data_IF_042452830885
#
_entry.id   IF_042452830885
#
_cell.length_a   1.000
_cell.length_b   1.000
_cell.length_c   1.000
_cell.angle_alpha   90.00
_cell.angle_beta   90.00
_cell.angle_gamma   90.00
#
_symmetry.space_group_name_H-M   'P 1'
#
loop_
_entity.id
_entity.type
_entity.pdbx_description
1 polymer ?
#
# COMPACT_ATOMS: atom_id res chain seq x y z
N UNK A 1 -5.24 -1.32 -14.06
CA UNK A 1 -6.86 -1.43 -14.77
C UNK A 1 -7.44 -0.35 -14.31
N UNK A 2 -8.34 0.26 -15.13
CA UNK A 2 -9.54 1.37 -14.95
C UNK A 2 -9.55 1.84 -13.96
N UNK A 3 -10.43 3.00 -13.43
CA UNK A 3 -11.22 3.22 -12.34
C UNK A 3 -12.57 2.32 -12.08
N UNK A 4 -12.82 1.89 -11.26
CA UNK A 4 -13.97 0.87 -10.98
C UNK A 4 -13.21 -0.45 -11.53
N UNK A 5 -12.14 -0.34 -11.88
CA UNK A 5 -11.59 -2.21 -12.27
C UNK A 5 -11.82 -3.32 -10.68
N UNK A 6 -11.74 -2.33 -9.54
CA UNK A 6 -12.03 -3.54 -8.41
C UNK A 6 -10.86 -3.52 -7.23
N UNK A 7 -9.72 -2.82 -8.06
CA UNK A 7 -8.33 -2.83 -6.77
C UNK A 7 -8.49 -2.13 -5.37
N UNK A 8 -9.36 -1.28 -5.11
CA UNK A 8 -9.37 -1.06 -4.05
C UNK A 8 -10.74 -2.16 -3.15
N UNK A 9 -11.44 -2.64 -4.05
CA UNK A 9 -12.19 -3.16 -3.23
C UNK A 9 -11.20 -4.48 -2.93
N UNK A 10 -10.33 -4.99 -3.66
CA UNK A 10 -9.62 -6.04 -3.40
C UNK A 10 -8.76 -5.75 -2.05
N UNK A 11 -8.53 -4.83 -2.20
CA UNK A 11 -7.57 -4.41 -0.65
C UNK A 11 -8.41 -4.46 0.32
N UNK A 12 -9.86 -3.61 0.62
CA UNK A 12 -10.82 -3.68 1.25
C UNK A 12 -11.40 -5.31 1.76
N UNK A 13 -11.17 -5.94 0.92
CA UNK A 13 -11.51 -7.70 1.20
C UNK A 13 -10.21 -8.25 2.14
N UNK A 14 -9.12 -7.70 1.59
CA UNK A 14 -8.12 -8.19 2.10
C UNK A 14 -7.94 -7.80 3.25
N UNK A 15 -8.23 -6.26 3.84
CA UNK A 15 -7.74 -5.86 4.67
C UNK A 15 -8.96 -5.99 6.17
N UNK A 16 -9.99 -6.56 5.40
CA UNK A 16 -10.93 -6.70 6.43
C UNK A 16 -12.17 -5.38 6.34
N UNK A 17 -11.80 -4.47 5.66
CA UNK A 17 -12.91 -3.30 6.03
C UNK A 17 -14.14 -4.00 5.24
N UNK A 18 -14.20 -4.82 4.30
CA UNK A 18 -15.27 -5.31 3.16
C UNK A 18 -15.30 -6.94 3.77
N UNK A 19 -16.78 -7.24 3.81
CA UNK A 19 -16.71 -8.72 4.30
C UNK A 19 -16.33 -9.89 2.50
N UNK A 20 -15.95 -10.61 2.81
CA UNK A 20 -15.42 -11.97 1.58
C UNK A 20 -16.93 -12.78 1.63
N UNK A 21 -17.90 -12.55 0.74
CA UNK A 21 -18.59 -13.37 0.10
C UNK A 21 -18.73 -14.47 0.37
N UNK A 22 -17.60 -14.94 -0.82
CA UNK A 22 -16.80 -16.06 -1.36
C UNK A 22 -15.07 -16.23 -1.57
N UNK A 23 -14.89 -17.28 -1.45
CA UNK A 23 -12.85 -17.39 -1.32
C UNK A 23 -12.74 -17.71 -0.23
N UNK A 24 -11.62 -17.12 0.23
CA UNK A 24 -10.98 -17.07 1.58
C UNK A 24 -9.33 -15.93 1.18
N UNK A 25 -9.36 -15.68 2.33
CA UNK A 25 -7.83 -14.52 2.52
C UNK A 25 -7.35 -14.98 3.94
N UNK A 26 -5.92 -15.77 3.28
CA UNK A 26 -4.82 -16.10 3.95
C UNK A 26 -3.57 -15.24 4.04
N UNK A 27 -3.14 -15.13 5.01
CA UNK A 27 -1.85 -14.44 5.23
C UNK A 27 -0.64 -15.30 6.43
N UNK A 28 0.24 -15.49 5.83
CA UNK A 28 1.45 -16.59 6.28
C UNK A 28 0.79 -17.98 6.76
N UNK A 29 -0.15 -18.49 6.34
CA UNK A 29 -0.91 -19.96 6.06
C UNK A 29 -2.13 -19.52 7.16
N UNK A 30 -2.43 -18.14 7.75
CA UNK A 30 -3.39 -18.22 9.01
C UNK A 30 -4.88 -17.52 7.93
N UNK A 31 -5.91 -18.23 8.34
CA UNK A 31 -7.00 -17.76 6.88
C UNK A 31 -7.69 -16.57 8.42
N UNK A 32 -7.66 -16.20 7.74
CA UNK A 32 -7.97 -14.31 8.24
C UNK A 32 -9.55 -13.86 7.61
N UNK A 33 -10.08 -14.51 6.64
CA UNK A 33 -11.18 -14.85 5.97
C UNK A 33 -12.68 -14.28 6.84
N UNK A 34 -12.65 -14.42 7.84
CA UNK A 34 -13.83 -14.15 8.83
C UNK A 34 -13.34 -13.33 10.27
N UNK A 35 -11.82 -12.88 10.40
CA UNK A 35 -10.88 -11.90 10.71
C UNK A 35 -11.76 -10.44 10.73
N UNK A 36 -12.09 -9.24 12.08
CA UNK A 36 -12.50 -8.50 11.63
C UNK A 36 -11.62 -7.66 11.32
N UNK A 37 -11.52 -6.48 10.50
CA UNK A 37 -10.52 -5.05 10.12
C UNK A 37 -9.08 -5.08 11.50
N UNK A 38 -9.64 -4.89 12.90
CA UNK A 38 -8.25 -4.58 13.97
C UNK A 38 -7.83 -5.96 14.12
N UNK A 39 -8.23 -6.97 14.10
CA UNK A 39 -7.86 -8.36 13.92
C UNK A 39 -6.52 -8.76 12.89
N UNK A 40 -6.92 -8.49 11.69
CA UNK A 40 -6.17 -8.29 10.65
C UNK A 40 -4.86 -7.36 10.45
N UNK A 41 -5.20 -6.22 11.22
CA UNK A 41 -4.15 -4.87 11.60
C UNK A 41 -2.92 -5.53 12.02
N UNK A 42 -3.02 -6.66 12.65
CA UNK A 42 -1.54 -6.85 13.07
C UNK A 42 -0.65 -7.68 11.89
N UNK A 43 -1.22 -8.08 11.13
CA UNK A 43 -0.60 -8.68 10.03
C UNK A 43 -0.49 -7.40 8.56
N UNK A 44 -1.56 -6.76 8.63
CA UNK A 44 -1.14 -6.00 7.44
C UNK A 44 -1.01 -4.50 7.89
N UNK A 45 -0.19 -3.46 7.03
CA UNK A 45 0.15 -2.42 7.01
C UNK A 45 -0.63 -2.15 5.60
N UNK A 46 -1.58 -0.82 6.12
CA UNK A 46 -2.13 -0.07 4.73
C UNK A 46 -1.76 1.48 4.67
N UNK A 47 -1.11 1.83 3.92
CA UNK A 47 -1.12 3.33 3.16
C UNK A 47 -2.17 3.57 2.30
N UNK A 48 -3.05 5.21 2.44
CA UNK A 48 -4.21 5.21 1.64
C UNK A 48 -3.76 6.27 0.89
N UNK A 49 -4.31 6.57 -0.43
CA UNK A 49 -4.07 7.46 -0.89
C UNK A 49 -4.15 9.06 -0.23
N UNK A 50 -4.90 9.24 0.70
CA UNK A 50 -5.14 10.18 1.52
C UNK A 50 -4.28 10.03 2.46
N UNK A 51 -2.73 11.29 2.40
CA UNK A 51 -1.68 10.77 3.32
C UNK A 51 -2.16 11.66 4.80
N UNK A 52 -3.25 11.72 4.93
CA UNK A 52 -3.80 11.89 6.40
C UNK A 52 -4.39 10.79 7.35
N UNK A 53 -5.61 10.10 6.24
CA UNK A 53 -5.61 8.86 6.65
C UNK A 53 -5.07 7.91 7.69
N UNK A 54 -3.43 8.07 7.33
CA UNK A 54 -3.01 6.91 8.48
C UNK A 54 -2.46 7.76 9.67
N UNK A 55 -2.46 8.79 9.85
CA UNK A 55 -1.91 9.27 10.89
C UNK A 55 -2.88 10.21 11.93
N UNK A 56 -2.93 10.30 13.23
CA UNK A 56 -3.61 11.30 13.76
C UNK A 56 -2.68 12.49 14.19
N UNK A 57 -3.18 13.65 12.78
CA UNK A 57 -2.63 14.64 12.75
C UNK A 57 -2.63 16.01 13.85
N UNK A 58 -3.38 15.53 14.34
CA UNK A 58 -3.37 16.71 16.00
C UNK A 58 -2.76 16.30 17.02
N UNK A 59 -1.68 15.33 17.19
CA UNK A 59 -0.86 14.87 17.93
C UNK A 59 0.19 14.62 17.37
N UNK A 60 1.45 14.47 17.85
CA UNK A 60 2.87 14.40 18.03
C UNK A 60 3.51 13.59 16.82
N UNK A 61 4.50 13.55 16.22
CA UNK A 61 5.31 12.96 15.75
C UNK A 61 5.41 11.84 16.09
N UNK A 62 6.02 11.75 17.87
CA UNK A 62 6.49 11.05 18.72
C UNK A 62 5.51 10.09 19.08
N UNK A 63 4.43 10.77 19.27
CA UNK A 63 3.11 9.68 19.47
C UNK A 63 2.77 8.96 18.83
N UNK A 64 2.43 9.50 17.64
CA UNK A 64 1.48 9.12 16.32
C UNK A 64 2.73 7.38 16.46
N UNK A 65 4.05 8.04 16.14
CA UNK A 65 5.02 6.41 16.33
C UNK A 65 4.99 5.64 16.91
N UNK A 66 4.57 6.16 18.16
CA UNK A 66 4.44 5.14 19.68
C UNK A 66 3.03 4.45 19.74
N UNK A 67 2.01 4.73 18.74
CA UNK A 67 0.83 4.04 18.47
C UNK A 67 1.42 2.67 17.60
N UNK A 68 1.86 3.25 16.31
CA UNK A 68 2.29 2.17 15.83
C UNK A 68 3.23 1.14 16.13
N UNK A 69 4.28 1.83 16.61
CA UNK A 69 5.25 0.75 17.21
C UNK A 69 4.73 -0.68 18.38
N UNK A 70 4.20 -0.46 18.92
CA UNK A 70 3.50 -0.84 20.00
C UNK A 70 2.12 -1.68 19.87
N UNK A 71 2.10 -2.12 19.08
CA UNK A 71 0.44 -2.88 18.47
C UNK A 71 0.19 -3.58 19.91
N UNK A 72 -1.24 -3.71 20.59
CA UNK A 72 -1.58 -4.61 21.32
C UNK A 72 -2.12 -3.92 22.77
N UNK A 73 -2.49 -4.50 23.54
CA UNK A 73 -2.69 -3.72 25.31
C UNK A 73 -1.53 -3.20 25.41
N UNK A 74 -1.59 -1.90 25.89
CA UNK A 74 -0.35 -1.27 26.30
C UNK A 74 -0.89 -1.27 28.04
N UNK A 75 0.16 -1.69 28.83
CA UNK A 75 0.10 -1.63 30.56
C UNK A 75 0.22 0.37 30.39
N UNK A 76 0.03 0.96 31.97
CA UNK A 76 -0.06 2.02 32.23
C UNK A 76 1.24 2.31 32.49
N UNK A 77 2.44 1.82 31.90
CA UNK A 77 3.83 2.19 31.88
C UNK A 77 3.79 3.86 30.79
N UNK A 78 4.67 4.49 31.20
CA UNK A 78 5.23 5.51 30.40
C UNK A 78 5.62 5.13 29.41
N UNK A 79 4.71 5.31 28.19
CA UNK A 79 5.24 4.63 26.68
C UNK A 79 6.91 5.32 25.63
N UNK A 80 6.58 6.48 25.58
CA UNK A 80 7.55 7.62 25.55
C UNK A 80 8.57 7.50 26.33
N UNK A 81 9.52 7.21 26.88
CA UNK A 81 10.94 7.24 28.11
C UNK A 81 12.39 7.99 26.44
N UNK A 82 13.13 8.43 27.81
CA UNK A 82 14.21 9.02 26.73
C UNK A 82 14.59 7.88 25.84
N UNK A 83 15.14 7.12 26.15
CA UNK A 83 15.31 5.23 25.09
C UNK A 83 14.97 5.21 23.51
N UNK A 84 13.30 5.71 23.98
CA UNK A 84 12.18 5.36 23.00
C UNK A 84 12.31 7.04 21.98
N UNK A 85 12.93 7.85 22.54
CA UNK A 85 12.63 9.06 22.44
C UNK A 85 14.02 9.23 21.42
N UNK A 86 15.28 8.32 22.11
CA UNK A 86 16.31 8.29 20.84
C UNK A 86 16.19 7.64 19.54
N UNK A 87 15.60 6.10 19.80
CA UNK A 87 15.32 4.81 19.00
C UNK A 87 14.64 5.88 17.68
N UNK A 88 13.30 6.53 18.65
CA UNK A 88 12.73 7.30 16.97
C UNK A 88 13.67 8.09 16.41
N UNK A 89 13.92 8.91 17.11
CA UNK A 89 15.13 10.06 16.48
C UNK A 89 15.68 9.20 15.52
N UNK A 90 16.80 8.22 15.87
CA UNK A 90 17.50 7.49 14.72
C UNK A 90 16.72 7.28 13.60
N UNK A 91 15.49 6.56 13.73
CA UNK A 91 14.52 5.94 12.87
C UNK A 91 14.30 7.32 11.61
N UNK A 92 14.11 8.49 12.51
CA UNK A 92 13.15 9.97 12.01
C UNK A 92 14.37 10.06 10.32
N UNK A 93 15.25 10.19 11.17
CA UNK A 93 17.09 10.59 10.89
C UNK A 93 17.09 9.71 9.39
N UNK A 94 16.79 8.69 9.16
CA UNK A 94 16.80 7.49 7.93
C UNK A 94 15.94 7.83 6.75
N UNK A 95 15.06 8.80 6.96
CA UNK A 95 14.52 9.35 6.02
C UNK A 95 14.76 10.80 5.36
N UNK A 96 15.90 11.36 6.11
CA UNK A 96 16.71 12.29 5.74
C UNK A 96 15.81 13.92 5.27
N UNK A 97 14.63 13.73 6.31
CA UNK A 97 13.62 14.94 5.32
C UNK A 97 13.77 15.92 7.17
N UNK A 98 14.66 15.67 8.00
CA UNK A 98 14.72 16.87 9.54
C UNK A 98 13.82 16.48 10.41
N UNK A 99 13.16 15.62 10.04
CA UNK A 99 12.28 14.83 10.98
C UNK A 99 12.38 14.50 12.59
N UNK A 100 13.52 14.33 12.79
CA UNK A 100 14.14 13.83 13.88
C UNK A 100 13.99 14.85 15.08
N UNK A 101 14.48 15.86 14.41
CA UNK A 101 14.69 17.45 14.78
C UNK A 101 12.50 18.12 15.31
N UNK A 102 12.07 17.36 14.92
CA UNK A 102 10.10 17.87 14.92
C UNK A 102 9.83 16.59 15.31
N UNK A 103 9.98 15.53 16.39
CA UNK A 103 9.57 14.81 16.97
C UNK A 103 8.50 15.48 18.04
N UNK A 104 8.46 16.63 18.43
CA UNK A 104 7.41 17.17 19.29
C UNK A 104 6.23 18.05 18.40
N UNK A 105 6.28 18.56 17.36
CA UNK A 105 5.59 18.36 16.09
C UNK A 105 4.28 18.06 15.86
N UNK A 106 3.09 18.86 15.48
CA UNK A 106 1.65 17.86 15.72
C UNK A 106 2.46 17.52 14.00
N UNK A 107 1.61 16.18 13.64
CA UNK A 107 1.88 15.69 12.30
C UNK A 107 0.57 16.35 11.40
N UNK A 108 0.10 17.21 11.62
CA UNK A 108 -0.71 18.31 10.94
C UNK A 108 0.05 19.60 10.06
N UNK A 109 1.29 19.75 10.51
CA UNK A 109 2.19 20.40 10.33
C UNK A 109 3.32 20.10 9.55
N UNK A 110 3.52 18.73 9.23
CA UNK A 110 3.87 18.51 8.31
C UNK A 110 3.65 18.56 6.82
N UNK A 111 4.65 18.48 5.71
CA UNK A 111 4.96 19.08 4.20
C UNK A 111 4.22 17.59 3.84
N UNK A 112 2.77 17.34 2.80
CA UNK A 112 2.40 15.89 1.95
C UNK A 112 3.65 14.72 1.97
N UNK A 113 4.54 15.32 1.50
CA UNK A 113 6.08 14.31 1.36
C UNK A 113 6.22 13.32 2.56
N UNK A 114 6.76 14.85 3.81
CA UNK A 114 7.19 14.48 4.84
C UNK A 114 6.14 13.56 5.41
N UNK A 115 4.55 13.94 6.16
CA UNK A 115 3.52 12.84 5.77
C UNK A 115 3.74 11.49 5.42
N UNK A 116 3.66 11.80 4.57
CA UNK A 116 3.70 10.56 3.73
C UNK A 116 5.06 9.26 3.93
N UNK A 117 6.41 10.20 4.11
CA UNK A 117 7.14 9.13 4.03
C UNK A 117 7.57 8.91 5.92
N UNK A 118 6.86 9.44 7.09
CA UNK A 118 6.27 9.28 8.56
C UNK A 118 5.37 8.02 8.34
N UNK A 119 4.33 8.04 7.81
CA UNK A 119 3.18 6.97 7.41
C UNK A 119 4.05 5.82 7.30
N UNK A 120 4.72 5.78 6.64
CA UNK A 120 6.00 4.67 5.82
C UNK A 120 6.69 4.07 6.47
N UNK A 121 7.29 4.66 6.93
CA UNK A 121 8.14 4.03 8.12
C UNK A 121 7.20 3.85 9.31
N UNK A 122 6.18 4.57 10.27
CA UNK A 122 5.60 4.07 10.99
C UNK A 122 5.22 2.48 10.64
N UNK A 123 4.68 2.31 9.68
CA UNK A 123 4.05 0.74 9.03
C UNK A 123 5.55 0.04 8.96
N UNK A 124 6.70 0.32 8.83
CA UNK A 124 7.59 -0.99 8.66
C UNK A 124 7.77 -1.10 9.94
N UNK A 125 8.06 0.23 10.88
CA UNK A 125 8.98 -0.60 12.37
C UNK A 125 7.32 -1.23 13.24
N UNK A 126 5.76 -1.30 12.74
CA UNK A 126 4.94 -2.30 12.76
C UNK A 126 5.36 -3.39 12.51
N UNK A 127 6.39 -3.46 11.44
CA UNK A 127 6.84 -4.87 11.08
C UNK A 127 5.56 -6.17 10.52
N UNK A 128 5.03 -5.48 9.86
CA UNK A 128 3.64 -6.24 9.15
C UNK A 128 4.20 -7.35 8.15
N UNK A 129 3.24 -8.24 8.22
CA UNK A 129 3.36 -9.39 7.28
C UNK A 129 3.14 -9.38 5.58
N UNK A 130 2.20 -8.49 5.59
CA UNK A 130 1.82 -8.01 4.30
C UNK A 130 1.46 -6.17 4.11
N UNK A 131 2.42 -5.39 3.21
CA UNK A 131 2.29 -4.19 3.11
C UNK A 131 1.29 -3.75 1.80
N UNK A 132 0.36 -3.21 2.08
CA UNK A 132 -1.05 -2.87 1.07
C UNK A 132 -0.31 -0.67 1.18
N UNK A 133 -0.66 -0.56 -0.25
CA UNK A 133 -0.10 0.90 -0.74
C UNK A 133 -1.24 0.94 -1.74
N UNK A 134 -2.41 2.22 -1.44
CA UNK A 134 -3.25 2.26 -2.15
C UNK A 134 -2.63 3.72 -2.68
N UNK A 135 -2.31 3.88 -4.09
CA UNK A 135 -1.75 5.12 -4.79
C UNK A 135 -1.23 6.00 -4.18
N UNK A 136 -0.39 5.60 -2.88
CA UNK A 136 0.11 6.35 -1.64
C UNK A 136 1.11 7.73 -2.25
N UNK A 137 1.46 7.95 -3.48
CA UNK A 137 1.55 8.67 -4.24
C UNK A 137 1.22 9.84 -5.09
N UNK A 138 0.18 9.33 -5.15
CA UNK A 138 -1.06 10.14 -6.36
C UNK A 138 -1.19 12.04 -5.92
N UNK A 139 -1.15 12.12 -4.34
CA UNK A 139 -1.31 13.16 -4.12
C UNK A 139 0.18 14.35 -3.84
N UNK A 140 1.09 13.66 -4.38
CA UNK A 140 1.96 14.49 -4.24
C UNK A 140 2.47 15.11 -5.14
N UNK A 141 3.50 16.04 -4.71
CA UNK A 141 4.49 16.88 -6.18
C UNK A 141 5.31 15.65 -6.71
N UNK A 142 5.72 15.86 -8.22
CA UNK A 142 6.75 14.99 -8.62
C UNK A 142 8.06 14.91 -8.31
N UNK A 143 8.47 15.67 -7.59
CA UNK A 143 9.83 15.07 -6.43
C UNK A 143 9.64 14.85 -4.82
N UNK A 144 8.15 14.47 -4.44
CA UNK A 144 8.23 13.99 -3.06
C UNK A 144 7.36 12.88 -3.54
N UNK A 145 6.97 12.84 -4.47
CA UNK A 145 6.88 11.38 -5.45
C UNK A 145 7.88 10.22 -5.63
N UNK A 146 8.51 10.68 -6.20
CA UNK A 146 10.01 9.99 -6.27
C UNK A 146 10.50 9.28 -4.85
N UNK A 147 11.01 10.64 -4.42
CA UNK A 147 11.48 10.30 -3.19
C UNK A 147 10.45 9.26 -1.92
N UNK A 148 9.41 9.35 -2.17
CA UNK A 148 8.71 8.36 -1.28
C UNK A 148 8.77 6.96 -2.42
N UNK A 149 8.35 7.07 -3.03
CA UNK A 149 8.88 5.83 -4.47
C UNK A 149 9.98 4.83 -4.02
N UNK A 150 11.06 5.95 -4.03
CA UNK A 150 12.85 5.66 -3.67
C UNK A 150 12.85 5.01 -1.96
N UNK A 151 11.93 5.27 -1.24
CA UNK A 151 12.05 4.90 0.15
C UNK A 151 11.40 3.95 0.67
N UNK A 152 10.10 3.73 -0.52
CA UNK A 152 9.26 2.35 -0.16
C UNK A 152 10.62 1.48 -0.72
N UNK A 153 11.20 1.47 -1.61
CA UNK A 153 11.91 0.27 -2.64
C UNK A 153 12.98 0.15 -1.76
N UNK A 154 13.65 1.13 -0.86
CA UNK A 154 14.96 1.10 -0.21
C UNK A 154 13.81 -0.57 1.12
N UNK A 155 12.64 0.49 2.05
CA UNK A 155 12.07 -0.63 2.95
C UNK A 155 11.96 -2.15 2.21
N UNK A 156 11.00 -1.54 1.46
CA UNK A 156 10.74 -3.33 1.06
C UNK A 156 11.70 -4.15 1.03
N UNK A 157 13.13 -3.79 0.44
CA UNK A 157 14.33 -4.84 0.11
C UNK A 157 14.44 -4.86 1.37
N UNK A 158 15.20 -3.93 2.67
CA UNK A 158 15.43 -3.94 3.33
C UNK A 158 15.03 -4.93 4.50
N UNK A 159 13.70 -4.39 4.41
CA UNK A 159 12.85 -5.14 5.47
C UNK A 159 12.27 -6.59 4.93
N UNK A 160 12.60 -7.12 3.63
CA UNK A 160 11.69 -7.98 3.09
C UNK A 160 10.52 -8.09 2.96
N UNK A 161 9.55 -7.21 3.33
CA UNK A 161 8.21 -7.15 3.17
C UNK A 161 7.80 -7.77 2.06
N UNK A 162 6.34 -8.21 2.01
CA UNK A 162 5.50 -8.91 1.09
C UNK A 162 4.40 -7.46 0.56
N UNK A 163 4.45 -7.19 -0.40
CA UNK A 163 4.26 -5.93 -0.90
C UNK A 163 3.06 -6.24 -2.00
N UNK A 164 1.67 -5.28 -2.19
CA UNK A 164 0.70 -4.83 -3.05
C UNK A 164 0.79 -3.43 -3.13
N UNK A 165 1.26 -3.10 -4.22
CA UNK A 165 1.10 -1.88 -4.80
C UNK A 165 -0.10 -1.65 -6.21
N UNK A 166 -1.47 -0.30 -5.24
CA UNK A 166 -1.92 -0.10 -6.65
C UNK A 166 -1.27 0.94 -7.30
N UNK A 167 -1.21 1.36 -8.38
CA UNK A 167 -1.18 2.47 -9.50
C UNK A 167 -1.89 2.86 -10.27
N UNK A 168 -2.19 3.78 -11.00
CA UNK A 168 -2.96 4.01 -12.19
C UNK A 168 -1.49 4.03 -13.05
N UNK A 169 -0.45 4.83 -12.75
CA UNK A 169 0.87 4.82 -13.63
C UNK A 169 1.32 3.68 -14.03
N UNK A 170 1.59 3.63 -15.50
CA UNK A 170 1.97 2.01 -16.49
C UNK A 170 3.06 2.01 -15.77
N UNK A 171 4.39 3.19 -15.94
CA UNK A 171 5.57 3.25 -15.78
C UNK A 171 5.86 2.85 -14.40
N UNK A 172 5.75 3.48 -13.31
CA UNK A 172 5.42 3.01 -11.80
C UNK A 172 4.97 1.47 -11.84
N UNK A 173 3.52 0.85 -12.17
CA UNK A 173 3.56 -0.62 -12.64
C UNK A 173 4.34 -1.24 -13.37
N UNK A 174 5.31 -1.02 -14.30
CA UNK A 174 6.24 -1.75 -14.76
C UNK A 174 7.54 -2.00 -14.24
N UNK A 175 7.72 -0.82 -13.64
CA UNK A 175 9.45 -0.10 -13.07
C UNK A 175 9.75 -0.90 -11.30
N UNK A 176 7.90 -1.24 -10.84
CA UNK A 176 8.55 -1.41 -9.20
C UNK A 176 8.27 -3.29 -9.06
N UNK A 177 7.80 -3.75 -8.01
CA UNK A 177 7.98 -5.51 -7.80
C UNK A 177 8.23 -5.95 -8.69
N UNK A 178 8.14 -7.09 -8.91
CA UNK A 178 8.44 -7.92 -9.24
C UNK A 178 7.22 -9.22 -10.35
N UNK A 179 6.28 -8.94 -9.70
CA UNK A 179 5.11 -9.60 -10.57
C UNK A 179 3.98 -7.79 -10.73
N UNK A 180 3.32 -8.21 -11.72
CA UNK A 180 2.29 -6.90 -12.20
C UNK A 180 1.33 -7.70 -12.33
N UNK A 181 -0.18 -7.17 -12.04
CA UNK A 181 -1.30 -7.83 -11.86
C UNK A 181 -2.04 -6.69 -13.21
N UNK A 182 -2.77 -7.04 -13.60
CA UNK A 182 -4.09 -5.92 -14.07
C UNK A 182 -5.24 -6.42 -13.89
N UNK A 183 -6.67 -5.79 -13.38
CA UNK A 183 -7.82 -5.86 -12.78
C UNK A 183 -8.10 -5.00 -14.27
N UNK A 184 -10.17 -5.76 -14.61
CA UNK A 184 -10.85 -4.85 -15.34
C UNK A 184 -12.06 -5.65 -14.67
N UNK A 185 -13.10 -4.97 -14.35
CA UNK A 185 -14.60 -5.36 -14.33
C UNK A 185 -14.27 -6.19 -13.17
N UNK A 186 -13.67 -6.20 -11.65
CA UNK A 186 -13.02 -7.15 -10.72
C UNK A 186 -12.41 -8.46 -11.00
N UNK A 187 -12.07 -8.73 -12.21
CA UNK A 187 -11.29 -9.92 -12.70
C UNK A 187 -9.58 -9.48 -12.45
N UNK A 188 -8.60 -10.48 -12.72
CA UNK A 188 -7.22 -10.34 -12.74
C UNK A 188 -7.57 -10.72 -14.77
N UNK A 189 -7.06 -9.71 -15.28
CA UNK A 189 -6.99 -9.91 -17.02
C UNK A 189 -5.39 -10.39 -17.48
N UNK A 190 -4.14 -9.55 -16.51
CA UNK A 190 -3.46 -9.99 -16.76
C UNK A 190 -2.55 -10.16 -15.19
N UNK A 191 -1.96 -10.99 -15.75
CA UNK A 191 -0.47 -11.45 -14.21
C UNK A 191 0.61 -12.07 -15.19
N UNK A 192 1.79 -11.11 -15.17
CA UNK A 192 3.08 -11.51 -15.40
C UNK A 192 4.04 -11.12 -14.77
N UNK A 193 5.08 -12.09 -14.38
CA UNK A 193 6.51 -11.75 -13.44
C UNK A 193 7.48 -12.60 -14.51
N UNK A 194 8.25 -12.48 -13.18
CA UNK A 194 9.55 -12.74 -13.85
C UNK A 194 10.28 -11.69 -15.68
N UNK A 195 10.97 -12.73 -16.20
CA UNK A 195 11.50 -12.52 -17.23
C UNK A 195 10.53 -11.49 -17.98
N UNK A 196 9.30 -12.26 -18.10
CA UNK A 196 7.69 -11.52 -18.90
C UNK A 196 8.16 -10.19 -18.75
N UNK A 197 7.68 -9.80 -17.63
CA UNK A 197 8.02 -8.49 -16.43
C UNK A 197 8.60 -8.06 -16.82
N UNK A 198 9.95 -8.00 -17.29
CA UNK A 198 11.22 -7.49 -17.38
C UNK A 198 11.20 -7.17 -18.42
N UNK A 199 10.86 -7.79 -19.54
CA UNK A 199 10.88 -6.94 -20.85
C UNK A 199 9.43 -6.18 -21.31
N UNK A 200 9.06 -6.03 -20.69
CA UNK A 200 7.18 -5.68 -20.43
C UNK A 200 7.55 -4.01 -20.83
N UNK A 201 7.05 -3.51 -22.06
CA UNK A 201 7.08 -1.68 -21.90
C UNK A 201 5.32 -1.22 -22.04
N UNK A 202 5.71 0.15 -22.02
CA UNK A 202 4.09 0.66 -22.03
C UNK A 202 3.38 0.13 -22.80
N UNK A 203 3.70 -0.08 -24.39
CA UNK A 203 3.31 -0.05 -25.23
C UNK A 203 2.81 -1.41 -25.48
N UNK A 204 3.77 -2.40 -24.65
CA UNK A 204 3.23 -3.94 -25.02
C UNK A 204 1.98 -3.91 -23.90
N UNK A 205 1.75 -3.36 -22.57
CA UNK A 205 0.94 -3.44 -21.76
C UNK A 205 -0.13 -2.50 -22.29
N UNK A 206 -0.15 -1.59 -23.05
CA UNK A 206 -1.78 -1.20 -23.63
C UNK A 206 -1.88 -1.98 -24.73
N UNK A 207 -1.18 -2.33 -25.26
CA UNK A 207 -1.72 -3.39 -26.77
C UNK A 207 -2.08 -4.69 -25.93
N UNK A 208 -1.72 -5.68 -25.18
CA UNK A 208 -2.38 -6.18 -24.33
C UNK A 208 -3.42 -6.00 -23.64
N UNK A 209 -3.68 -5.00 -23.07
CA UNK A 209 -5.04 -4.31 -22.36
C UNK A 209 -6.24 -4.51 -23.77
N UNK A 210 -6.16 -3.70 -24.90
CA UNK A 210 -6.52 -3.49 -25.87
C UNK A 210 -7.14 -5.03 -26.24
N UNK A 211 -5.92 -5.94 -26.52
CA UNK A 211 -6.48 -7.11 -26.93
C UNK A 211 -7.79 -7.85 -26.57
N UNK A 212 -7.06 -7.54 -24.65
CA UNK A 212 -8.49 -8.61 -24.44
C UNK A 212 -9.33 -7.79 -24.07
N UNK A 213 -9.65 -6.42 -23.95
CA UNK A 213 -10.62 -5.95 -24.69
C UNK A 213 -11.46 -6.00 -25.51
N UNK A 214 -11.20 -6.00 -26.76
CA UNK A 214 -11.37 -6.76 -27.88
C UNK A 214 -12.29 -7.83 -27.57
N UNK A 215 -11.26 -9.20 -27.42
CA UNK A 215 -12.12 -10.32 -27.81
C UNK A 215 -12.74 -10.62 -26.36
N UNK A 216 -13.28 -9.64 -25.20
CA UNK A 216 -14.25 -9.92 -24.27
C UNK A 216 -15.41 -9.02 -25.33
N UNK A 217 -15.13 -7.73 -25.98
CA UNK A 217 -16.63 -7.22 -26.53
C UNK A 217 -17.19 -8.47 -27.65
N UNK A 218 -16.12 -8.96 -28.58
CA UNK A 218 -16.46 -9.67 -29.69
C UNK A 218 -17.18 -11.32 -29.11
N UNK A 219 -16.56 -11.16 -27.73
CA UNK A 219 -17.22 -12.67 -27.08
C UNK A 219 -18.78 -12.17 -26.57
N UNK A 220 -19.07 -10.79 -26.13
CA UNK A 220 -20.38 -10.44 -25.96
C UNK A 220 -21.44 -9.96 -27.07
N UNK A 221 -20.73 -9.85 -28.11
CA UNK A 221 -21.86 -9.80 -29.29
C UNK A 221 -22.25 -10.80 -29.65
N UNK A 222 -21.40 -12.08 -29.69
CA UNK A 222 -21.34 -13.18 -30.11
C UNK A 222 -22.69 -14.00 -29.24
N UNK A 223 -22.55 -13.72 -27.90
CA UNK A 223 -23.78 -14.26 -26.97
C UNK A 223 -25.10 -13.77 -27.21
N UNK A 224 -25.13 -12.46 -27.63
CA UNK A 224 -26.40 -11.42 -27.94
C UNK A 224 -27.02 -12.10 -29.61
N UNK A 225 -25.96 -12.32 -30.13
CA UNK A 225 -26.60 -13.08 -31.52
C UNK A 225 -27.11 -14.03 -31.10
N UNK A 226 -25.98 -15.15 -30.76
CA UNK A 226 -27.32 -16.36 -30.47
C UNK A 226 -28.39 -16.91 -29.72
N UNK A 227 -29.00 -15.83 -28.90
CA UNK A 227 -30.06 -15.61 -28.06
C UNK A 227 -31.00 -15.02 -29.26
N UNK A 228 -31.21 -15.28 -30.48
CA UNK A 228 -32.91 -15.26 -31.16
C UNK A 228 -32.84 -16.11 -31.84
#
# INVERSE_FOLDING_TARGET
>A
GSNGAGKTTLFNLISGTTDVTRGRVRINEVDVTKHAEYRRARYIGRIFQDPLAGTASNMMVADNMMICYRKGMKGLRISLNHRMRQFFGEQLETLQMGLEHRMGDNVGLLSGGQRQALTLLMMVLSRPSLMLLDEHTAALDPRNAQMVMDLTTRFVQEYKLTTLMITHNMGQAIAFGNRLLMMDRGEIILDVSGEEKKQLTVEKLVAKFQEIRHAELESDELMLSDGR
#
